data_IF_299631795950
#
_entry.id   IF_299631795950
#
_cell.length_a   1.000
_cell.length_b   1.000
_cell.length_c   1.000
_cell.angle_alpha   90.00
_cell.angle_beta   90.00
_cell.angle_gamma   90.00
#
_symmetry.space_group_name_H-M   'P 1'
#
loop_
_entity.id
_entity.type
_entity.pdbx_description
1 polymer ?
#
# COMPACT_ATOMS: atom_id res chain seq x y z
N UNK A 1 -6.05 -7.34 12.79
CA UNK A 1 -6.87 -6.25 13.57
C UNK A 1 -7.31 -5.35 12.78
N UNK A 2 -6.18 -4.44 12.45
CA UNK A 2 -6.10 -3.19 11.76
C UNK A 2 -6.12 -3.09 9.83
N UNK A 3 -5.49 -4.32 9.23
CA UNK A 3 -6.20 -4.98 8.20
C UNK A 3 -7.59 -4.96 8.01
N UNK A 4 -8.24 -5.63 8.71
CA UNK A 4 -9.36 -6.33 8.32
C UNK A 4 -10.90 -4.97 8.61
N UNK A 5 -10.17 -4.42 9.25
CA UNK A 5 -11.27 -3.01 9.45
C UNK A 5 -11.07 -2.19 9.01
N UNK A 6 -10.34 -2.06 8.04
CA UNK A 6 -9.76 -0.71 7.76
C UNK A 6 -9.78 -0.68 6.26
N UNK A 7 -9.60 -2.09 5.66
CA UNK A 7 -10.23 -2.28 4.40
C UNK A 7 -11.51 -2.29 3.66
N UNK A 8 -12.37 -2.40 4.81
CA UNK A 8 -13.95 -1.74 4.12
C UNK A 8 -13.92 -0.43 4.20
N UNK A 9 -12.87 0.39 4.19
CA UNK A 9 -12.77 1.76 3.74
C UNK A 9 -12.63 2.15 2.44
N UNK A 10 -12.47 0.94 1.35
CA UNK A 10 -11.82 1.08 0.56
C UNK A 10 -11.44 1.83 -0.43
N UNK A 11 -10.43 2.11 0.63
CA UNK A 11 -8.95 2.77 0.43
C UNK A 11 -7.59 1.79 -0.21
N UNK A 12 -8.07 0.98 -0.96
CA UNK A 12 -6.81 0.11 -1.06
C UNK A 12 -6.40 -1.27 0.55
N UNK A 13 -5.63 -1.68 0.37
CA UNK A 13 -5.02 -2.52 1.58
C UNK A 13 -4.26 -1.54 2.70
N UNK A 14 -4.45 -1.51 3.92
CA UNK A 14 -3.86 -0.85 4.86
C UNK A 14 -2.29 -1.19 5.34
N UNK A 15 -1.61 -0.75 5.53
CA UNK A 15 -0.52 -0.96 5.92
C UNK A 15 -0.22 -0.87 7.28
N UNK A 16 0.09 -2.18 8.30
CA UNK A 16 0.63 -1.71 9.18
C UNK A 16 2.22 -1.14 9.44
N UNK A 17 3.01 -1.65 8.75
CA UNK A 17 4.45 -0.80 8.74
C UNK A 17 4.28 -0.28 7.36
N UNK A 18 3.67 0.76 7.03
CA UNK A 18 3.89 1.59 6.24
C UNK A 18 5.30 2.12 5.16
N UNK A 19 6.49 1.74 6.13
CA UNK A 19 7.54 2.62 5.33
C UNK A 19 8.31 1.33 5.08
N UNK A 20 9.22 1.69 3.78
CA UNK A 20 9.96 0.60 3.11
C UNK A 20 11.19 0.75 3.62
N UNK A 21 11.68 -0.76 2.48
CA UNK A 21 12.84 -1.34 3.57
C UNK A 21 13.84 -0.53 3.42
N UNK A 22 14.65 -0.40 3.75
CA UNK A 22 15.85 0.64 4.51
C UNK A 22 17.11 -0.20 3.58
N UNK A 23 16.80 -1.17 2.55
CA UNK A 23 18.14 -1.55 2.16
C UNK A 23 17.48 -1.55 0.58
N UNK A 24 16.88 -0.82 -0.08
CA UNK A 24 15.87 -0.25 -1.23
C UNK A 24 17.05 0.99 -1.65
N UNK A 25 17.09 1.07 -2.48
CA UNK A 25 17.44 3.10 -3.14
C UNK A 25 16.82 3.33 -2.55
N UNK A 26 17.85 4.77 -1.84
CA UNK A 26 17.12 5.84 -1.43
C UNK A 26 16.61 7.01 -1.98
N UNK A 27 16.25 6.64 -3.49
CA UNK A 27 14.90 7.29 -4.27
C UNK A 27 13.79 6.89 -3.64
N UNK A 28 13.69 5.56 -3.65
CA UNK A 28 12.45 4.74 -3.29
C UNK A 28 12.39 5.02 -1.67
N UNK A 29 12.98 4.80 -0.76
CA UNK A 29 12.86 5.42 0.41
C UNK A 29 12.15 5.91 0.65
N UNK A 30 12.67 7.39 -0.05
CA UNK A 30 12.17 8.61 0.14
C UNK A 30 10.94 8.90 -0.55
N UNK A 31 10.41 8.28 -1.41
CA UNK A 31 9.11 8.43 -2.37
C UNK A 31 7.86 6.99 -1.75
N UNK A 32 8.74 5.99 -1.48
CA UNK A 32 7.49 5.03 -0.73
C UNK A 32 7.59 3.90 -2.40
N UNK A 33 5.62 3.22 -1.75
CA UNK A 33 5.30 2.65 -2.69
C UNK A 33 4.88 3.28 -3.34
N UNK A 34 4.77 2.67 -5.43
CA UNK A 34 4.75 4.17 -6.16
C UNK A 34 3.45 3.06 -7.19
N UNK A 35 2.80 3.44 -8.09
CA UNK A 35 2.32 2.75 -8.86
C UNK A 35 2.94 2.25 -9.87
N UNK A 36 2.64 0.69 -10.38
CA UNK A 36 3.34 -0.36 -10.86
C UNK A 36 4.44 -1.15 -10.06
N UNK A 37 4.20 -1.08 -8.72
CA UNK A 37 5.16 -1.72 -7.84
C UNK A 37 4.29 -3.00 -7.70
N UNK A 38 5.28 -4.55 -7.72
CA UNK A 38 5.13 -5.76 -7.65
C UNK A 38 5.26 -6.06 -6.23
N UNK A 39 4.74 -6.82 -5.62
CA UNK A 39 5.32 -7.04 -4.36
C UNK A 39 3.83 -8.19 -3.69
N UNK A 40 4.45 -8.83 -2.39
CA UNK A 40 3.48 -9.07 -1.37
C UNK A 40 3.14 -8.65 0.28
N UNK A 41 2.40 -8.83 0.59
CA UNK A 41 2.10 -8.30 1.75
C UNK A 41 3.09 -8.92 3.48
N UNK A 42 3.57 -8.83 3.65
CA UNK A 42 4.39 -9.88 4.80
C UNK A 42 3.47 -9.66 6.10
N UNK A 43 3.82 -11.35 6.94
CA UNK A 43 3.17 -11.17 8.04
C UNK A 43 3.41 -10.20 8.93
N UNK A 44 4.30 -9.13 8.93
CA UNK A 44 4.24 -8.39 10.20
C UNK A 44 3.81 -7.27 9.33
N UNK A 45 2.82 -7.43 8.09
CA UNK A 45 2.05 -6.06 7.89
C UNK A 45 3.01 -5.02 6.84
N UNK A 46 3.91 -5.31 6.58
CA UNK A 46 4.77 -4.40 5.55
C UNK A 46 4.55 -4.59 3.83
N UNK A 47 5.05 -4.23 3.34
CA UNK A 47 4.92 -4.51 1.90
C UNK A 47 6.57 -4.91 1.95
N UNK A 48 6.51 -5.85 0.53
CA UNK A 48 7.47 -6.51 0.35
C UNK A 48 7.82 -6.54 -1.29
N UNK A 49 8.30 -5.32 -1.56
CA UNK A 49 8.38 -4.66 -2.87
C UNK A 49 9.70 -5.66 -3.49
N UNK A 50 9.09 -5.68 -4.69
CA UNK A 50 10.09 -6.90 -5.38
C UNK A 50 10.54 -6.62 -6.63
N UNK A 51 9.61 -5.22 -7.70
CA UNK A 51 10.34 -4.06 -8.65
C UNK A 51 9.10 -4.15 -9.11
N UNK A 52 9.28 -2.92 -10.08
CA UNK A 52 8.13 -2.01 -10.39
C UNK A 52 8.02 -2.07 -12.00
N UNK A 53 6.62 -1.80 -12.51
CA UNK A 53 6.53 -2.20 -14.03
C UNK A 53 6.77 -1.22 -15.11
N UNK A 54 6.07 -0.19 -14.13
CA UNK A 54 6.34 0.93 -15.26
C UNK A 54 7.30 1.77 -15.39
N UNK A 55 8.94 1.30 -14.84
CA UNK A 55 10.15 1.94 -14.80
C UNK A 55 10.97 0.42 -15.60
N UNK A 56 12.42 0.95 -16.51
CA UNK A 56 12.85 0.26 -17.32
C UNK A 56 13.56 -1.05 -16.12
N UNK A 57 14.32 -1.79 -16.65
CA UNK A 57 15.18 -2.42 -16.12
C UNK A 57 16.46 -2.05 -15.39
N UNK A 58 16.88 -0.91 -16.15
CA UNK A 58 17.74 -0.13 -15.28
C UNK A 58 17.71 0.81 -14.49
N UNK A 59 16.19 0.68 -14.15
CA UNK A 59 15.69 2.12 -13.76
C UNK A 59 16.71 0.96 -11.90
N UNK A 60 17.18 2.43 -11.09
CA UNK A 60 17.80 1.63 -9.98
C UNK A 60 16.81 1.44 -8.67
N UNK A 61 15.24 1.38 -8.78
CA UNK A 61 14.08 1.18 -8.22
C UNK A 61 14.07 -0.61 -8.49
N UNK A 62 14.14 -0.97 -10.06
CA UNK A 62 14.35 -2.09 -10.05
C UNK A 62 15.43 -2.93 -9.65
N UNK A 63 15.88 -4.36 -9.27
CA UNK A 63 16.81 -5.78 -8.98
C UNK A 63 17.28 -5.52 -10.27
N UNK A 64 18.27 -6.05 -10.45
CA UNK A 64 19.07 -6.38 -11.25
C UNK A 64 18.43 -7.93 -12.31
N UNK A 65 18.11 -8.44 -11.31
CA UNK A 65 17.62 -9.79 -11.57
C UNK A 65 15.61 -9.44 -11.80
N UNK A 66 15.24 -9.49 -12.87
CA UNK A 66 13.29 -9.25 -12.99
C UNK A 66 13.32 -10.42 -13.89
N UNK A 67 11.63 -10.87 -13.82
CA UNK A 67 10.85 -11.26 -14.28
C UNK A 67 10.96 -11.81 -15.76
N UNK A 68 10.92 -13.07 -16.14
CA UNK A 68 11.45 -13.26 -17.52
C UNK A 68 10.36 -12.72 -18.64
N UNK A 69 11.07 -11.82 -20.13
CA UNK A 69 10.56 -11.02 -20.69
C UNK A 69 9.73 -10.03 -19.98
N UNK A 70 10.38 -9.31 -18.45
CA UNK A 70 9.96 -8.12 -18.50
C UNK A 70 9.85 -7.33 -19.51
N UNK A 71 8.84 -6.51 -19.84
CA UNK A 71 8.94 -5.56 -20.43
C UNK A 71 7.75 -4.34 -19.86
N UNK A 72 8.70 -2.91 -19.72
CA UNK A 72 8.38 -2.19 -18.93
C UNK A 72 6.59 -1.62 -19.26
N UNK A 73 5.76 -1.22 -18.70
CA UNK A 73 4.47 -0.93 -19.03
C UNK A 73 4.11 0.57 -18.72
N UNK A 74 4.46 1.22 -20.00
CA UNK A 74 4.65 2.75 -20.24
C UNK A 74 3.21 3.16 -19.16
N UNK A 75 3.45 4.55 -18.64
CA UNK A 75 2.81 5.01 -17.67
C UNK A 75 3.35 6.48 -18.12
N UNK A 76 2.20 7.32 -18.36
CA UNK A 76 1.99 8.79 -18.70
C UNK A 76 1.91 9.56 -17.62
N UNK A 77 2.20 10.84 -17.12
CA UNK A 77 1.66 11.58 -16.30
C UNK A 77 -0.31 11.55 -16.45
N UNK A 78 -0.64 11.40 -17.47
CA UNK A 78 -2.26 11.64 -17.93
C UNK A 78 -3.04 10.44 -17.47
N UNK A 79 -1.90 9.08 -17.48
CA UNK A 79 -3.10 8.14 -17.19
C UNK A 79 -3.03 7.84 -15.36
N UNK A 80 -2.35 8.86 -14.93
CA UNK A 80 -2.71 8.76 -13.50
C UNK A 80 -3.74 10.24 -13.08
N UNK A 81 -4.62 9.74 -11.84
CA UNK A 81 -5.59 10.77 -11.06
C UNK A 81 -5.02 10.71 -10.03
N UNK A 82 -4.94 12.82 -9.66
CA UNK A 82 -3.88 12.90 -8.40
C UNK A 82 -5.31 13.75 -7.56
N UNK A 83 -5.73 13.48 -6.57
CA UNK A 83 -6.32 13.63 -5.33
C UNK A 83 -5.92 13.78 -3.97
N UNK A 84 -6.95 14.79 -3.25
CA UNK A 84 -6.53 15.34 -2.24
C UNK A 84 -7.72 15.08 -0.91
N UNK A 85 -8.21 13.47 -1.01
CA UNK A 85 -9.46 13.61 -0.22
C UNK A 85 -9.50 13.85 1.19
N UNK A 86 -7.89 13.80 1.75
CA UNK A 86 -7.50 13.96 3.00
C UNK A 86 -6.83 14.91 3.72
N UNK A 87 -7.71 16.18 4.00
CA UNK A 87 -7.50 17.19 4.35
C UNK A 87 -6.66 17.19 5.60
N UNK A 88 -6.19 18.27 6.22
CA UNK A 88 -5.60 18.88 8.08
C UNK A 88 -6.96 17.78 9.01
N UNK A 89 -5.93 17.19 9.58
CA UNK A 89 -6.84 16.92 10.59
C UNK A 89 -7.99 15.54 10.17
N UNK A 90 -7.03 15.06 9.17
CA UNK A 90 -8.43 13.49 8.75
C UNK A 90 -8.34 12.11 9.30
N UNK A 91 -8.87 11.29 9.51
CA UNK A 91 -8.55 10.16 10.32
C UNK A 91 -9.75 9.01 9.22
N UNK A 92 -9.00 7.84 9.83
CA UNK A 92 -9.91 6.69 9.24
C UNK A 92 -10.01 5.57 10.62
N UNK A 93 -11.29 5.23 10.80
CA UNK A 93 -11.51 4.00 11.45
C UNK A 93 -12.76 3.22 11.57
N UNK A 94 -11.97 1.75 12.59
CA UNK A 94 -13.26 0.99 12.04
C UNK A 94 -14.98 1.84 12.78
N UNK A 95 -16.02 0.83 12.00
CA UNK A 95 -17.43 1.38 12.60
C UNK A 95 -17.87 1.77 13.59
N UNK A 96 -17.27 0.61 14.29
CA UNK A 96 -17.53 0.75 15.47
C UNK A 96 -16.49 1.66 16.63
N UNK A 97 -15.67 2.99 15.97
CA UNK A 97 -15.21 3.67 17.09
C UNK A 97 -15.79 5.27 16.41
N UNK A 98 -15.99 6.16 17.32
CA UNK A 98 -16.67 7.43 17.16
C UNK A 98 -15.56 8.68 17.70
N UNK A 99 -15.14 9.58 16.83
CA UNK A 99 -14.63 10.36 16.67
C UNK A 99 -15.19 11.78 18.08
N UNK A 100 -15.14 12.20 19.23
CA UNK A 100 -15.66 12.90 19.77
C UNK A 100 -14.93 14.46 20.04
N UNK A 101 -13.69 14.76 19.19
CA UNK A 101 -13.07 15.58 19.07
C UNK A 101 -12.68 15.74 17.60
N UNK A 102 -12.72 16.83 16.64
CA UNK A 102 -11.90 17.21 15.51
C UNK A 102 -11.45 18.65 15.84
N UNK A 103 -9.84 18.87 15.73
CA UNK A 103 -8.76 19.96 15.44
C UNK A 103 -8.87 21.16 16.65
N UNK A 104 -8.10 20.98 17.56
CA UNK A 104 -7.15 21.84 17.77
C UNK A 104 -6.47 21.36 19.24
N UNK A 105 -6.75 20.17 19.52
CA UNK A 105 -6.36 19.91 21.11
C UNK A 105 -5.75 18.25 20.82
N UNK A 106 -5.80 17.71 19.55
CA UNK A 106 -5.49 16.35 19.28
C UNK A 106 -6.84 15.38 19.18
N UNK A 107 -6.79 14.17 18.80
CA UNK A 107 -8.20 13.45 18.60
C UNK A 107 -8.62 12.26 19.31
N UNK A 108 -9.50 12.67 19.76
CA UNK A 108 -10.26 11.44 20.70
C UNK A 108 -11.29 10.48 20.56
N UNK A 109 -10.80 8.87 20.67
CA UNK A 109 -11.78 8.19 20.05
C UNK A 109 -12.22 7.50 21.01
N UNK A 110 -13.16 7.09 21.17
CA UNK A 110 -13.97 6.26 22.14
C UNK A 110 -14.77 4.65 21.11
N UNK A 111 -15.00 3.82 21.54
CA UNK A 111 -15.59 2.57 21.75
C UNK A 111 -16.25 1.89 22.43
N UNK A 112 -17.19 1.68 22.61
CA UNK A 112 -17.72 0.52 23.33
C UNK A 112 -17.71 -1.18 23.23
N UNK A 113 -17.13 -1.56 21.66
CA UNK A 113 -16.94 -2.57 21.03
C UNK A 113 -15.44 -3.45 21.25
N UNK A 114 -15.80 -4.84 21.13
CA UNK A 114 -14.20 -5.62 21.67
C UNK A 114 -13.22 -5.36 20.62
N UNK A 115 -13.34 -4.71 19.68
CA UNK A 115 -12.40 -4.25 18.80
C UNK A 115 -12.01 -3.38 17.85
N UNK A 116 -11.18 -2.55 17.19
CA UNK A 116 -11.26 -1.59 17.06
C UNK A 116 -9.61 -1.06 15.90
N UNK A 117 -10.27 -0.26 15.38
CA UNK A 117 -8.51 0.20 14.15
C UNK A 117 -9.02 1.33 14.12
N UNK A 118 -7.90 2.44 14.26
CA UNK A 118 -7.66 3.95 14.08
C UNK A 118 -6.12 4.28 13.11
N UNK A 119 -6.83 5.14 12.15
CA UNK A 119 -5.45 5.93 11.21
C UNK A 119 -5.54 7.27 11.38
N UNK A 120 -4.78 7.96 11.90
CA UNK A 120 -4.80 9.25 11.82
C UNK A 120 -3.69 9.81 10.92
N UNK A 121 -3.89 11.14 10.12
CA UNK A 121 -3.61 11.44 9.34
C UNK A 121 -3.24 13.48 9.56
N UNK A 122 -2.90 13.73 10.94
CA UNK A 122 -2.90 14.94 11.02
C UNK A 122 -2.73 15.91 10.16
N UNK A 123 -2.04 15.73 9.37
CA UNK A 123 -1.43 16.58 8.06
C UNK A 123 -2.24 16.07 6.61
N UNK A 124 -2.86 15.73 6.49
CA UNK A 124 -3.61 15.27 5.30
C UNK A 124 -2.92 14.03 4.95
N UNK A 125 -3.39 13.61 3.74
CA UNK A 125 -2.76 12.47 2.56
C UNK A 125 -2.99 12.94 1.25
N UNK A 126 -1.75 12.46 0.12
CA UNK A 126 -2.36 13.09 -0.73
C UNK A 126 -2.51 11.40 -1.53
N UNK A 127 -3.05 11.09 -2.50
CA UNK A 127 -3.92 9.98 -3.54
C UNK A 127 -3.44 10.22 -4.57
N UNK A 128 -3.14 9.27 -5.04
CA UNK A 128 -2.94 9.11 -6.98
C UNK A 128 -3.56 7.56 -7.21
N UNK A 129 -4.06 7.23 -8.43
CA UNK A 129 -4.44 6.10 -8.67
C UNK A 129 -4.75 6.54 -10.41
N UNK A 130 -3.99 5.03 -10.60
CA UNK A 130 -4.51 4.92 -12.16
C UNK A 130 -5.72 4.90 -13.09
N UNK A 131 -6.06 5.94 -14.31
CA UNK A 131 -7.33 6.36 -14.63
C UNK A 131 -7.95 4.81 -15.23
N UNK A 132 -7.00 4.02 -15.65
CA UNK A 132 -7.22 3.05 -16.70
C UNK A 132 -6.47 2.22 -16.30
N UNK A 133 -7.15 1.54 -15.05
CA UNK A 133 -7.35 0.15 -14.42
C UNK A 133 -7.13 -1.04 -15.93
N UNK A 134 -7.78 -1.02 -16.85
CA UNK A 134 -7.79 -2.19 -17.65
C UNK A 134 -6.23 -2.29 -17.92
N UNK A 135 -5.21 -1.30 -18.01
CA UNK A 135 -3.55 -1.41 -19.20
C UNK A 135 -2.90 -2.37 -18.30
N UNK A 136 -3.55 -1.95 -16.66
CA UNK A 136 -2.95 -2.97 -15.46
C UNK A 136 -3.07 -4.34 -15.47
N UNK A 137 -4.60 -4.08 -15.47
CA UNK A 137 -4.98 -5.65 -15.33
C UNK A 137 -4.42 -6.69 -16.66
N UNK A 138 -4.68 -6.02 -17.40
CA UNK A 138 -4.15 -6.34 -19.02
C UNK A 138 -2.45 -7.23 -18.96
N UNK A 139 -1.72 -6.25 -18.59
CA UNK A 139 -0.28 -6.97 -18.31
C UNK A 139 -0.02 -7.45 -16.84
N UNK A 140 -0.89 -7.35 -16.03
CA UNK A 140 -0.95 -8.46 -14.90
C UNK A 140 -0.99 -9.64 -15.84
N UNK A 141 -2.34 -10.18 -16.24
CA UNK A 141 -2.91 -11.16 -16.41
C UNK A 141 -1.92 -11.70 -17.64
N UNK A 142 -1.45 -11.03 -18.61
CA UNK A 142 -0.30 -11.69 -19.58
C UNK A 142 1.46 -12.44 -19.29
N UNK A 143 1.35 -11.32 -17.60
CA UNK A 143 2.60 -11.92 -17.00
C UNK A 143 2.78 -12.28 -15.42
N UNK A 144 1.79 -12.85 -14.55
CA UNK A 144 1.08 -12.94 -14.02
C UNK A 144 2.18 -14.83 -13.54
N UNK A 145 2.05 -15.17 -14.20
CA UNK A 145 3.10 -16.82 -14.16
C UNK A 145 4.36 -16.57 -13.93
N UNK A 146 4.64 -15.48 -14.96
CA UNK A 146 6.68 -15.29 -14.67
C UNK A 146 6.85 -14.38 -13.60
N UNK A 147 5.48 -13.44 -12.88
CA UNK A 147 5.99 -13.44 -11.86
C UNK A 147 5.79 -14.19 -10.76
N UNK A 148 4.97 -15.22 -10.67
CA UNK A 148 5.03 -15.94 -9.67
C UNK A 148 6.64 -16.92 -9.28
N UNK A 149 6.59 -17.71 -10.80
CA UNK A 149 7.95 -18.29 -11.13
C UNK A 149 9.23 -17.38 -10.73
N UNK A 150 9.31 -16.27 -10.78
CA UNK A 150 10.39 -15.18 -10.30
C UNK A 150 10.35 -15.44 -8.56
N UNK A 151 9.56 -14.69 -8.50
CA UNK A 151 9.29 -14.74 -7.11
C UNK A 151 9.65 -16.14 -6.29
N UNK A 152 9.37 -17.25 -6.53
CA UNK A 152 9.60 -18.74 -5.75
C UNK A 152 10.55 -19.01 -6.13
N UNK A 153 11.46 -19.23 -7.71
CA UNK A 153 12.64 -19.93 -8.30
C UNK A 153 13.81 -18.60 -7.92
N UNK A 154 13.50 -17.36 -7.96
CA UNK A 154 14.58 -16.84 -8.01
C UNK A 154 14.64 -15.56 -6.93
N UNK A 155 13.53 -15.11 -6.16
CA UNK A 155 13.48 -14.34 -5.35
C UNK A 155 13.53 -15.41 -3.69
N UNK A 156 13.10 -16.66 -3.70
CA UNK A 156 13.05 -17.60 -2.98
C UNK A 156 11.75 -16.95 -1.49
N UNK A 157 10.59 -16.46 -1.93
CA UNK A 157 9.68 -16.35 -1.17
C UNK A 157 8.74 -17.64 -2.23
N UNK A 158 7.99 -17.55 -0.74
CA UNK A 158 6.79 -18.67 -1.33
C UNK A 158 5.24 -18.08 -1.08
N UNK A 159 4.32 -17.27 -1.98
CA UNK A 159 3.83 -16.51 -2.04
C UNK A 159 2.20 -17.40 -2.54
N UNK A 160 0.76 -17.54 -1.91
CA UNK A 160 -0.28 -18.60 -1.71
C UNK A 160 -0.66 -18.00 -3.13
N UNK A 161 -1.58 -18.27 -4.16
CA UNK A 161 -2.06 -17.97 -5.03
C UNK A 161 -3.05 -16.83 -4.38
N UNK A 162 -3.09 -14.95 -5.18
CA UNK A 162 -3.82 -14.13 -4.69
C UNK A 162 -2.59 -13.65 -3.76
N UNK A 163 -1.44 -14.19 -3.60
CA UNK A 163 -0.75 -12.80 -2.40
C UNK A 163 0.42 -11.50 -3.62
N UNK A 164 0.30 -11.95 -4.62
CA UNK A 164 0.99 -10.84 -5.17
C UNK A 164 -0.37 -9.97 -6.08
N UNK A 165 0.75 -8.83 -4.86
CA UNK A 165 -0.08 -7.67 -5.39
C UNK A 165 0.25 -6.45 -6.67
N UNK A 166 -0.37 -5.85 -7.24
CA UNK A 166 -0.23 -5.09 -7.74
C UNK A 166 -0.53 -3.60 -7.86
N UNK A 167 0.74 -2.59 -7.59
CA UNK A 167 0.02 -1.33 -6.53
C UNK A 167 -0.66 -0.47 -8.29
N UNK A 168 -1.80 0.19 -8.01
CA UNK A 168 -2.79 0.37 -8.94
C UNK A 168 -2.97 2.02 -8.19
N UNK A 169 -2.36 2.53 -7.13
CA UNK A 169 -2.54 3.41 -6.42
C UNK A 169 -2.29 3.60 -5.16
N UNK A 170 -2.57 4.72 -4.32
CA UNK A 170 -2.06 4.76 -2.89
C UNK A 170 -2.81 5.61 -1.81
N UNK A 171 -2.54 6.15 -1.09
CA UNK A 171 -2.95 6.89 -0.04
C UNK A 171 -1.15 7.16 0.82
N UNK A 172 -0.64 8.31 0.63
CA UNK A 172 0.62 8.79 1.42
C UNK A 172 0.02 10.04 2.42
N UNK A 173 0.76 10.10 3.77
CA UNK A 173 0.91 10.85 4.49
C UNK A 173 2.54 10.96 5.05
N UNK A 174 3.25 11.91 5.52
CA UNK A 174 4.21 12.29 6.19
C UNK A 174 3.92 11.94 7.43
N UNK A 175 3.22 12.15 8.13
CA UNK A 175 2.30 11.78 9.51
C UNK A 175 1.11 11.44 10.08
N UNK A 176 1.34 10.38 10.98
CA UNK A 176 0.37 9.55 10.86
C UNK A 176 0.26 8.32 12.25
N UNK A 177 -0.62 8.80 12.92
CA UNK A 177 -0.59 7.88 13.95
C UNK A 177 -1.77 6.66 13.94
N UNK A 178 -1.40 5.43 14.32
CA UNK A 178 -1.97 4.35 14.10
C UNK A 178 -2.12 3.52 15.59
N UNK A 179 -3.94 2.75 15.76
CA UNK A 179 -4.25 2.25 16.79
C UNK A 179 -4.52 1.17 16.52
N UNK A 180 -4.72 0.02 17.28
CA UNK A 180 -5.65 -0.89 17.21
C UNK A 180 -5.93 -1.44 18.47
N UNK A 181 -7.48 -1.58 19.05
CA UNK A 181 -7.05 -2.34 20.54
C UNK A 181 -8.00 -4.10 20.02
N UNK A 182 -7.75 -5.00 21.06
CA UNK A 182 -8.84 -6.19 21.49
C UNK A 182 -9.08 -6.60 22.80
N UNK A 183 -10.52 -6.38 23.03
CA UNK A 183 -10.66 -6.76 24.45
C UNK A 183 -10.76 -8.27 23.88
N UNK A 184 -10.11 -9.26 24.00
CA UNK A 184 -9.70 -10.59 24.45
C UNK A 184 -10.15 -10.65 26.07
N UNK A 185 -10.65 -11.44 26.51
CA UNK A 185 -11.00 -12.05 27.91
C UNK A 185 -10.31 -13.04 27.89
N UNK A 186 -9.09 -12.79 28.78
CA UNK A 186 -8.00 -12.80 29.00
C UNK A 186 -8.32 -14.82 29.66
#
# INVERSE_FOLDING_TARGET
>A
IYYRLLVIKGRGLPLWIPGPNQKLDIGYQRDGMTIGDVGIITASGSFDFLFNICVPHDHPFNPPELPENFTPLALLPHDVDQHCEFQEASFLSSSSVKSRSEALNGFTFESSATEGAILTMPVGANSEDVASIAKFRKYMVANAEHWYRYILDVRGREPQNGDVLLVTGWDKTTAWGMATFSKTTA
#
